data_IF_347657193265
#
_entry.id   IF_347657193265
#
_cell.length_a   1.000
_cell.length_b   1.000
_cell.length_c   1.000
_cell.angle_alpha   90.00
_cell.angle_beta   90.00
_cell.angle_gamma   90.00
#
_symmetry.space_group_name_H-M   'P 1'
#
loop_
_entity.id
_entity.type
_entity.pdbx_description
1 polymer ?
#
# COMPACT_ATOMS: atom_id res chain seq x y z
N UNK A 1 -3.32 -13.51 25.39
CA UNK A 1 -2.41 -12.47 24.11
C UNK A 1 -4.20 -12.78 23.32
N UNK A 2 -4.42 -11.42 22.85
CA UNK A 2 -5.75 -10.77 21.96
C UNK A 2 -5.08 -11.21 20.85
N UNK A 3 -5.92 -12.69 20.27
CA UNK A 3 -5.81 -12.63 18.94
C UNK A 3 -6.88 -12.61 18.36
N UNK A 4 -6.71 -11.53 17.48
CA UNK A 4 -7.53 -10.76 16.42
C UNK A 4 -7.72 -11.58 15.49
N UNK A 5 -9.28 -11.89 15.06
CA UNK A 5 -9.48 -12.87 14.27
C UNK A 5 -8.93 -12.62 12.71
N UNK A 6 -8.20 -12.71 12.01
CA UNK A 6 -7.23 -12.48 10.75
C UNK A 6 -8.62 -12.65 9.27
N UNK A 7 -8.86 -13.72 9.18
CA UNK A 7 -10.33 -13.64 8.54
C UNK A 7 -11.11 -12.78 8.51
N UNK A 8 -10.96 -12.41 6.78
CA UNK A 8 -12.08 -11.32 6.57
C UNK A 8 -11.57 -10.09 6.27
N UNK A 9 -10.28 -9.93 7.25
CA UNK A 9 -9.60 -8.55 7.12
C UNK A 9 -8.87 -8.01 5.91
N UNK A 10 -8.77 -8.75 5.08
CA UNK A 10 -8.31 -8.72 3.69
C UNK A 10 -9.13 -7.69 2.62
N UNK A 11 -8.83 -6.60 1.68
CA UNK A 11 -9.72 -5.90 1.09
C UNK A 11 -9.78 -6.71 -0.10
N UNK A 12 -11.42 -6.91 -0.48
CA UNK A 12 -11.83 -7.76 -1.56
C UNK A 12 -11.78 -6.64 -2.43
N UNK A 13 -11.50 -7.35 -3.65
CA UNK A 13 -11.14 -6.75 -4.75
C UNK A 13 -11.56 -7.96 -5.82
N UNK A 14 -11.31 -8.15 -6.90
CA UNK A 14 -11.32 -8.85 -8.29
C UNK A 14 -10.05 -9.09 -9.20
N UNK A 15 -8.94 -7.47 -9.50
CA UNK A 15 -8.18 -7.84 -9.81
C UNK A 15 -6.94 -7.30 -9.10
N UNK A 16 -5.51 -7.70 -9.06
CA UNK A 16 -4.23 -6.99 -8.55
C UNK A 16 -3.85 -6.36 -9.68
N UNK A 17 -3.34 -5.06 -10.04
CA UNK A 17 -2.05 -4.72 -10.82
C UNK A 17 -1.24 -4.12 -10.19
N UNK A 18 0.10 -4.55 -9.87
CA UNK A 18 1.36 -4.28 -9.40
C UNK A 18 1.92 -3.17 -10.87
N UNK A 19 2.79 -2.03 -10.38
CA UNK A 19 3.89 -1.60 -11.15
C UNK A 19 5.00 -1.74 -10.63
N UNK A 20 6.21 -2.34 -10.91
CA UNK A 20 7.56 -2.08 -10.90
C UNK A 20 8.12 -1.11 -10.90
N UNK A 21 8.25 -0.11 -10.10
CA UNK A 21 9.10 1.01 -9.90
C UNK A 21 10.19 1.14 -8.45
N UNK A 22 11.56 1.43 -9.24
CA UNK A 22 12.48 1.44 -8.03
C UNK A 22 12.91 0.38 -6.86
N UNK A 23 13.33 0.74 -5.95
CA UNK A 23 13.61 0.13 -5.04
C UNK A 23 12.96 0.60 -4.16
N UNK A 24 12.51 -0.23 -2.63
CA UNK A 24 11.57 -0.50 -1.63
C UNK A 24 12.02 0.96 -0.68
N UNK A 25 13.28 0.57 -0.49
CA UNK A 25 14.43 1.54 -0.02
C UNK A 25 14.21 2.95 -0.23
N UNK A 26 13.98 3.48 -1.70
CA UNK A 26 13.74 5.04 -2.47
C UNK A 26 13.01 5.25 -1.90
N UNK A 27 10.96 4.55 -1.96
CA UNK A 27 10.32 4.85 -1.62
C UNK A 27 9.30 6.03 -1.37
N UNK A 28 9.30 7.16 -0.71
CA UNK A 28 8.49 8.22 -0.15
C UNK A 28 7.00 7.50 0.25
N UNK A 29 6.72 7.78 1.43
CA UNK A 29 5.68 7.48 1.86
C UNK A 29 4.25 7.22 1.69
N UNK A 30 4.54 8.46 0.79
CA UNK A 30 3.13 7.98 -0.06
C UNK A 30 3.75 8.29 -1.98
N UNK A 31 3.84 7.56 -2.25
CA UNK A 31 4.34 7.26 -3.60
C UNK A 31 3.41 7.77 -4.68
N UNK A 32 2.13 6.61 -4.68
CA UNK A 32 0.97 7.08 -5.19
C UNK A 32 0.46 8.92 -5.28
N UNK A 33 1.55 9.52 -4.70
CA UNK A 33 1.05 10.85 -4.47
C UNK A 33 2.66 11.95 -5.03
N UNK A 34 3.23 11.25 -5.23
CA UNK A 34 4.66 11.85 -4.70
C UNK A 34 5.09 13.38 -6.17
N UNK A 35 5.40 13.95 -6.31
CA UNK A 35 5.88 14.34 -7.38
C UNK A 35 7.21 14.54 -8.11
N UNK A 36 7.89 13.82 -6.70
CA UNK A 36 9.24 13.20 -7.57
C UNK A 36 9.32 11.72 -8.22
N UNK A 37 7.64 11.38 -8.30
CA UNK A 37 7.56 9.87 -8.62
C UNK A 37 6.44 10.07 -10.02
N UNK A 38 6.41 10.74 -10.99
CA UNK A 38 5.09 10.88 -11.36
C UNK A 38 4.66 9.50 -12.04
N UNK A 39 5.88 8.38 -12.64
CA UNK A 39 5.15 7.59 -13.46
C UNK A 39 3.57 6.79 -11.94
N UNK A 40 4.16 6.17 -10.84
CA UNK A 40 3.37 5.64 -10.18
C UNK A 40 1.97 6.45 -9.93
N UNK A 41 2.23 8.13 -9.27
CA UNK A 41 1.46 8.93 -9.50
C UNK A 41 0.38 9.07 -10.15
N UNK A 42 1.14 9.48 -11.93
CA UNK A 42 -0.13 9.50 -12.61
C UNK A 42 -0.62 8.03 -12.69
N UNK A 43 -0.65 6.70 -12.77
CA UNK A 43 -0.95 5.90 -13.08
C UNK A 43 -1.96 5.56 -11.38
N UNK A 44 -1.98 6.10 -10.56
CA UNK A 44 -3.06 6.14 -9.19
C UNK A 44 -3.93 6.70 -9.56
N UNK A 45 -3.24 8.20 -9.81
CA UNK A 45 -4.49 9.16 -10.38
C UNK A 45 -5.17 8.74 -11.98
N UNK A 46 -4.75 8.22 -13.24
CA UNK A 46 -6.03 7.79 -14.08
C UNK A 46 -6.86 6.57 -13.72
N UNK A 47 -6.67 5.88 -12.75
CA UNK A 47 -7.38 4.25 -12.49
C UNK A 47 -8.27 4.84 -11.69
N UNK A 48 -8.16 6.03 -10.57
CA UNK A 48 -8.73 6.47 -9.50
C UNK A 48 -10.15 7.71 -10.78
N UNK A 49 -9.30 8.55 -11.62
CA UNK A 49 -10.69 8.87 -12.49
C UNK A 49 -11.28 7.99 -13.26
N UNK A 50 -10.67 7.10 -14.03
CA UNK A 50 -11.54 5.52 -14.40
C UNK A 50 -12.26 4.58 -13.84
N UNK A 51 -12.28 4.73 -12.71
CA UNK A 51 -12.65 3.34 -11.73
C UNK A 51 -14.20 3.25 -11.93
N UNK A 52 -14.90 3.44 -12.89
CA UNK A 52 -16.22 3.35 -12.59
C UNK A 52 -16.52 3.27 -14.00
N UNK A 53 -15.47 3.24 -14.88
CA UNK A 53 -15.24 2.30 -16.55
C UNK A 53 -14.87 1.13 -16.67
N UNK A 54 -13.65 0.90 -15.09
CA UNK A 54 -12.90 -0.60 -15.06
C UNK A 54 -14.12 -1.54 -14.53
N UNK A 55 -14.83 -2.39 -15.19
CA UNK A 55 -15.77 -3.19 -14.57
C UNK A 55 -14.98 -4.22 -13.74
N UNK A 56 -14.00 -4.32 -13.48
CA UNK A 56 -13.76 -5.49 -12.10
C UNK A 56 -13.04 -4.50 -11.29
N UNK A 57 -13.02 -5.03 -9.69
CA UNK A 57 -12.84 -4.24 -8.88
C UNK A 57 -11.37 -4.38 -8.65
N UNK A 58 -10.52 -3.08 -9.19
CA UNK A 58 -9.34 -3.25 -9.27
C UNK A 58 -8.49 -2.63 -8.11
N UNK A 59 -7.09 -3.17 -7.46
CA UNK A 59 -6.29 -2.70 -6.54
C UNK A 59 -4.84 -2.17 -7.50
N UNK A 60 -4.23 -1.45 -7.23
CA UNK A 60 -2.91 -0.87 -7.83
C UNK A 60 -1.95 -1.26 -6.30
N UNK A 61 -0.78 -1.57 -6.37
CA UNK A 61 -0.08 -1.80 -5.33
C UNK A 61 1.08 -1.51 -6.42
N UNK A 62 2.82 -0.99 -5.80
CA UNK A 62 3.66 -0.46 -6.52
C UNK A 62 4.43 -1.90 -5.80
N UNK A 63 5.28 -2.55 -6.82
CA UNK A 63 6.81 -3.64 -6.13
C UNK A 63 7.94 -3.40 -6.72
N UNK A 64 8.96 -3.99 -5.99
CA UNK A 64 10.48 -3.76 -6.19
C UNK A 64 10.46 -3.97 -7.44
N UNK A 65 11.54 -3.27 -8.45
CA UNK A 65 12.38 -3.31 -9.93
C UNK A 65 13.21 -4.66 -8.86
N UNK A 66 13.68 -5.75 -9.53
CA UNK A 66 13.95 -7.07 -9.39
C UNK A 66 14.70 -7.74 -10.89
N UNK A 67 15.73 -7.47 -10.79
CA UNK A 67 16.31 -7.68 -12.56
C UNK A 67 16.43 -9.23 -12.47
N UNK A 68 17.28 -10.07 -11.11
CA UNK A 68 17.48 -11.47 -10.74
C UNK A 68 15.97 -11.92 -10.95
N UNK A 69 14.80 -11.57 -10.37
CA UNK A 69 13.42 -12.72 -11.43
C UNK A 69 12.58 -11.90 -12.85
N UNK A 70 13.53 -11.04 -13.41
CA UNK A 70 13.14 -10.37 -14.63
C UNK A 70 12.31 -9.17 -14.52
N UNK A 71 12.13 -8.70 -13.43
CA UNK A 71 11.04 -7.28 -13.62
C UNK A 71 12.09 -5.94 -13.76
N UNK A 72 11.57 -5.12 -14.57
CA UNK A 72 12.30 -3.94 -14.80
C UNK A 72 11.20 -3.03 -14.33
N UNK A 73 11.41 -1.75 -14.54
CA UNK A 73 11.02 -0.33 -13.99
C UNK A 73 9.96 -0.21 -15.22
N UNK A 74 8.56 0.38 -14.79
CA UNK A 74 8.03 0.56 -15.77
C UNK A 74 7.13 -1.28 -16.31
N UNK A 75 7.76 -2.18 -15.28
CA UNK A 75 6.69 -3.14 -16.06
C UNK A 75 5.52 -3.33 -15.10
N UNK A 76 4.44 -4.35 -15.82
CA UNK A 76 3.32 -4.28 -14.80
C UNK A 76 2.67 -5.07 -14.89
N UNK A 77 2.42 -5.97 -13.98
CA UNK A 77 1.83 -7.56 -13.99
C UNK A 77 0.57 -7.09 -13.52
N UNK A 78 -0.41 -8.12 -13.91
CA UNK A 78 -1.79 -8.16 -14.09
C UNK A 78 -2.38 -9.57 -13.29
N UNK A 79 -3.22 -9.78 -12.31
CA UNK A 79 -3.67 -11.12 -11.46
C UNK A 79 -4.72 -10.75 -11.66
N UNK A 80 -6.00 -11.41 -11.95
CA UNK A 80 -5.74 -13.09 -11.81
C UNK A 80 -5.34 -13.57 -13.50
N UNK A 81 -5.03 -12.39 -14.15
CA UNK A 81 -4.59 -12.71 -15.98
C UNK A 81 -2.99 -13.87 -15.85
N UNK A 82 -2.21 -13.27 -15.06
CA UNK A 82 -0.83 -14.11 -15.23
C UNK A 82 -0.61 -13.66 -16.70
N UNK A 83 -0.22 -12.22 -16.97
CA UNK A 83 0.27 -11.21 -17.66
C UNK A 83 1.67 -10.15 -16.95
N UNK A 84 2.23 -10.04 -17.64
CA UNK A 84 3.46 -9.14 -17.63
C UNK A 84 3.36 -7.88 -18.95
N UNK A 85 3.33 -6.76 -18.77
CA UNK A 85 3.73 -5.89 -19.68
C UNK A 85 4.77 -5.03 -19.43
N UNK A 86 5.52 -4.71 -20.60
CA UNK A 86 6.61 -4.49 -20.38
C UNK A 86 6.90 -2.87 -20.48
N UNK A 87 7.76 -1.92 -19.24
CA UNK A 87 8.22 -1.12 -19.94
C UNK A 87 7.31 0.63 -19.65
N UNK A 88 5.84 0.39 -18.68
CA UNK A 88 4.89 1.64 -19.44
C UNK A 88 5.71 3.07 -18.52
N UNK A 89 5.09 4.31 -20.12
CA UNK A 89 5.75 5.19 -19.41
C UNK A 89 4.74 6.42 -18.63
N UNK A 90 4.84 7.20 -18.77
CA UNK A 90 4.37 7.97 -18.15
C UNK A 90 3.20 8.97 -19.26
N UNK A 91 3.59 8.67 -20.65
CA UNK A 91 3.11 9.63 -22.01
C UNK A 91 1.76 8.41 -22.02
N UNK A 92 2.08 6.98 -21.94
CA UNK A 92 1.49 6.13 -22.38
C UNK A 92 0.53 5.66 -21.04
N UNK A 93 0.63 5.80 -19.96
CA UNK A 93 -0.56 5.56 -19.11
C UNK A 93 -2.39 5.73 -19.22
N UNK A 94 -2.10 6.80 -20.10
CA UNK A 94 -3.98 6.57 -20.00
C UNK A 94 -4.11 5.83 -21.34
N UNK A 95 -3.90 5.43 -22.29
CA UNK A 95 -3.63 4.15 -23.55
C UNK A 95 -3.91 2.85 -22.93
N UNK A 96 -2.64 2.80 -22.06
CA UNK A 96 -2.97 1.76 -21.11
C UNK A 96 -3.77 1.27 -20.51
N UNK A 97 -4.63 2.04 -19.86
CA UNK A 97 -5.94 1.90 -18.88
C UNK A 97 -7.33 2.11 -19.77
N UNK A 98 -7.23 2.55 -20.89
CA UNK A 98 -7.98 2.34 -21.68
C UNK A 98 -8.17 0.93 -22.59
N UNK A 99 -6.95 0.61 -22.86
CA UNK A 99 -6.78 -0.75 -23.57
C UNK A 99 -7.12 -1.42 -22.32
N UNK A 100 -6.46 -1.92 -21.97
CA UNK A 100 -5.90 -3.19 -20.98
C UNK A 100 -7.14 -3.09 -19.81
N UNK A 101 -7.40 -2.30 -18.99
CA UNK A 101 -8.63 -1.79 -17.76
C UNK A 101 -9.68 -1.60 -17.99
N UNK A 102 -10.02 -0.46 -18.82
CA UNK A 102 -11.45 -0.26 -19.54
C UNK A 102 -12.22 -1.66 -20.32
N UNK A 103 -11.01 -1.58 -21.60
CA UNK A 103 -11.57 -2.12 -22.52
C UNK A 103 -11.26 -4.38 -22.84
N UNK A 104 -10.36 -4.30 -21.64
CA UNK A 104 -10.02 -5.68 -21.41
C UNK A 104 -9.20 -6.35 -22.75
N UNK A 105 -8.28 -5.43 -24.11
CA UNK A 105 -7.56 -5.81 -24.81
C UNK A 105 -6.24 -5.50 -24.63
N UNK A 106 -5.08 -6.56 -25.47
CA UNK A 106 -4.19 -6.30 -25.32
C UNK A 106 -3.65 -4.84 -25.27
N UNK A 107 -2.73 -4.27 -24.69
CA UNK A 107 -1.98 -2.95 -24.36
C UNK A 107 -1.25 -2.57 -25.71
N UNK A 108 -2.08 -1.50 -26.91
CA UNK A 108 -2.11 -1.06 -28.28
C UNK A 108 -0.34 -1.03 -28.81
N UNK A 109 0.75 -0.49 -27.65
CA UNK A 109 2.12 0.04 -27.50
C UNK A 109 3.37 -0.42 -27.34
N UNK A 110 2.82 -1.66 -26.34
CA UNK A 110 3.58 -1.97 -25.52
C UNK A 110 4.20 -3.73 -25.65
N UNK A 111 5.77 -4.92 -25.34
CA UNK A 111 5.19 -5.96 -24.81
C UNK A 111 3.97 -6.49 -24.19
N UNK A 112 3.88 -7.50 -24.36
CA UNK A 112 3.08 -8.29 -23.16
C UNK A 112 4.02 -9.65 -23.21
N UNK A 113 3.76 -10.50 -22.14
CA UNK A 113 4.31 -11.59 -22.49
C UNK A 113 3.18 -12.58 -20.75
N UNK A 114 3.16 -13.74 -21.39
CA UNK A 114 2.58 -14.74 -20.19
C UNK A 114 3.17 -14.96 -19.37
N UNK A 115 3.20 -14.85 -18.10
CA UNK A 115 4.17 -15.07 -16.84
C UNK A 115 3.50 -16.60 -15.95
N UNK A 116 4.43 -17.46 -15.26
CA UNK A 116 3.75 -18.69 -15.05
C UNK A 116 4.62 -18.51 -13.38
N UNK A 117 4.47 -19.88 -12.65
CA UNK A 117 4.21 -19.83 -11.34
C UNK A 117 3.93 -19.14 -10.42
N UNK A 118 4.58 -19.12 -9.01
CA UNK A 118 4.10 -18.34 -7.79
C UNK A 118 4.68 -17.43 -7.77
N UNK A 119 3.91 -15.87 -7.19
CA UNK A 119 4.40 -14.73 -7.17
C UNK A 119 3.93 -13.93 -5.35
N UNK A 120 5.02 -13.90 -4.90
CA UNK A 120 5.30 -13.68 -3.50
C UNK A 120 5.46 -12.27 -3.19
N UNK A 121 4.63 -11.36 -3.18
CA UNK A 121 4.59 -9.96 -2.53
C UNK A 121 4.72 -9.77 -1.33
N UNK A 122 5.84 -9.22 -0.66
CA UNK A 122 5.85 -9.31 0.77
C UNK A 122 6.00 -7.36 0.94
N UNK A 123 5.22 -7.00 1.76
CA UNK A 123 5.29 -5.60 1.97
C UNK A 123 6.24 -5.06 2.73
N UNK A 124 7.46 -4.03 2.52
CA UNK A 124 8.52 -3.68 3.18
C UNK A 124 8.43 -2.24 3.26
N UNK A 125 8.00 -1.20 2.62
CA UNK A 125 7.13 -0.12 2.63
C UNK A 125 7.46 0.69 3.94
N UNK A 126 9.10 1.07 4.27
CA UNK A 126 9.42 1.33 5.50
C UNK A 126 8.98 2.92 6.15
N UNK A 127 9.05 3.95 5.17
CA UNK A 127 8.21 4.83 4.89
C UNK A 127 7.16 5.41 5.45
N UNK A 128 6.77 4.41 4.75
CA UNK A 128 4.83 4.36 4.94
C UNK A 128 4.48 3.66 6.71
N UNK A 129 4.87 2.72 6.61
CA UNK A 129 5.13 1.74 7.90
C UNK A 129 6.66 1.47 8.48
N UNK A 130 6.81 1.41 9.20
CA UNK A 130 7.93 1.76 10.45
C UNK A 130 8.36 -0.25 10.72
N UNK A 131 7.06 -0.90 10.97
CA UNK A 131 6.95 -2.04 11.18
C UNK A 131 7.09 -3.01 9.77
N UNK A 132 6.60 -2.69 8.57
CA UNK A 132 6.78 -3.40 7.43
C UNK A 132 8.20 -3.12 6.90
N UNK A 133 8.71 -1.67 6.87
CA UNK A 133 10.21 -1.68 7.12
C UNK A 133 11.62 -2.60 7.74
N UNK A 134 10.63 -2.94 8.51
CA UNK A 134 11.13 -3.92 9.91
C UNK A 134 11.18 -5.45 9.18
N UNK A 135 9.83 -6.02 9.12
CA UNK A 135 9.59 -7.34 9.28
C UNK A 135 9.58 -7.92 7.26
N UNK A 136 9.58 -6.55 6.46
CA UNK A 136 9.71 -6.84 4.80
C UNK A 136 10.76 -7.58 4.82
N UNK A 137 12.04 -6.92 4.85
CA UNK A 137 13.45 -7.31 4.40
C UNK A 137 14.12 -8.42 4.60
N UNK A 138 13.59 -8.75 6.06
CA UNK A 138 13.90 -10.25 6.66
C UNK A 138 12.98 -11.32 5.54
N UNK A 139 11.47 -10.90 5.51
CA UNK A 139 10.97 -12.03 5.00
C UNK A 139 11.23 -12.74 3.45
N UNK A 140 11.51 -11.26 2.41
CA UNK A 140 12.28 -11.61 1.40
C UNK A 140 13.49 -12.15 1.57
N UNK A 141 14.64 -11.73 2.29
CA UNK A 141 15.92 -12.49 2.37
C UNK A 141 15.81 -14.36 2.94
N UNK A 142 14.61 -14.48 3.55
CA UNK A 142 14.29 -15.87 3.97
C UNK A 142 13.49 -16.66 3.08
N UNK A 143 12.68 -15.77 2.43
CA UNK A 143 12.13 -16.79 1.48
C UNK A 143 13.02 -16.98 0.17
N UNK A 144 13.92 -15.89 -0.23
CA UNK A 144 15.10 -16.43 -1.14
C UNK A 144 15.50 -17.26 -1.19
N UNK A 145 16.70 -17.27 0.31
CA UNK A 145 17.45 -18.69 0.61
C UNK A 145 16.72 -19.69 0.40
N UNK A 146 15.19 -19.80 0.82
CA UNK A 146 14.40 -21.14 1.15
C UNK A 146 13.72 -21.38 -0.40
N UNK A 147 13.69 -20.66 -1.36
CA UNK A 147 13.39 -21.05 -2.54
C UNK A 147 15.03 -21.26 -3.56
N UNK A 148 16.17 -20.90 -3.28
CA UNK A 148 17.07 -21.10 -3.49
C UNK A 148 17.19 -22.59 -3.24
N UNK A 149 17.45 -23.05 -1.77
CA UNK A 149 17.47 -24.28 -1.04
C UNK A 149 16.64 -25.68 -1.78
N UNK A 150 15.58 -25.15 -2.27
CA UNK A 150 14.78 -25.76 -3.13
C UNK A 150 14.53 -26.13 -4.03
N UNK A 151 15.16 -25.48 -4.72
CA UNK A 151 16.01 -25.40 -5.91
C UNK A 151 14.33 -24.62 -7.11
N UNK A 152 13.78 -23.80 -6.11
CA UNK A 152 12.86 -23.37 -6.84
C UNK A 152 12.90 -21.88 -7.50
N UNK A 153 13.42 -21.51 -7.91
CA UNK A 153 14.03 -19.79 -8.54
C UNK A 153 13.07 -19.72 -10.14
N UNK A 154 13.02 -21.02 -10.74
CA UNK A 154 12.27 -20.94 -11.81
C UNK A 154 10.88 -20.86 -11.76
N UNK A 155 10.60 -20.98 -11.01
CA UNK A 155 8.74 -21.38 -10.24
C UNK A 155 8.37 -20.74 -9.25
N UNK A 156 9.29 -19.92 -8.24
CA UNK A 156 8.42 -19.12 -7.17
C UNK A 156 9.39 -18.08 -7.18
N UNK A 157 8.35 -16.36 -7.58
CA UNK A 157 8.85 -15.22 -7.55
C UNK A 157 9.08 -14.39 -6.26
N UNK A 158 10.26 -14.14 -5.57
CA UNK A 158 9.90 -13.19 -4.27
C UNK A 158 10.38 -11.71 -4.47
N UNK A 159 9.16 -10.77 -4.11
CA UNK A 159 10.03 -9.17 -4.35
C UNK A 159 9.11 -7.80 -3.13
N UNK A 160 9.98 -7.51 -3.26
CA UNK A 160 9.03 -6.38 -2.35
C UNK A 160 7.83 -5.76 -2.63
N UNK A 161 6.62 -4.71 -2.01
CA UNK A 161 5.74 -4.36 -2.56
C UNK A 161 5.79 -3.09 -1.25
N UNK A 162 4.82 -1.94 -2.01
CA UNK A 162 4.49 -0.98 -1.29
C UNK A 162 3.61 -1.42 -0.21
N UNK A 163 2.91 -0.10 0.75
CA UNK A 163 2.23 -0.34 1.91
C UNK A 163 0.74 -1.40 1.79
N UNK A 164 0.70 -2.65 2.02
CA UNK A 164 -0.41 -3.60 2.32
C UNK A 164 -1.01 -3.87 3.24
N UNK A 165 -2.57 -4.17 3.36
CA UNK A 165 -2.84 -4.76 4.60
C UNK A 165 -2.96 -4.35 5.85
N UNK A 166 -2.16 -3.45 5.91
CA UNK A 166 -2.21 -2.33 7.39
C UNK A 166 -1.28 -2.64 8.24
N UNK A 167 -0.71 -1.68 9.14
CA UNK A 167 -0.07 -1.94 10.25
C UNK A 167 -0.04 -2.73 11.33
N UNK A 168 -1.45 -3.28 11.54
CA UNK A 168 -1.88 -4.01 12.85
C UNK A 168 -1.87 -5.22 12.52
N UNK A 169 -0.94 -5.24 11.22
CA UNK A 169 -1.04 -7.17 10.54
C UNK A 169 0.00 -7.73 9.90
N UNK A 170 1.26 -6.48 10.11
CA UNK A 170 2.85 -6.51 10.19
C UNK A 170 3.28 -8.03 9.58
N UNK A 171 4.15 -8.01 8.63
CA UNK A 171 4.26 -8.99 8.18
C UNK A 171 3.48 -10.27 7.10
N UNK A 172 2.86 -8.87 6.30
CA UNK A 172 1.61 -8.79 5.10
C UNK A 172 2.35 -9.63 3.89
N UNK A 173 2.06 -10.74 3.57
CA UNK A 173 2.48 -10.93 2.23
C UNK A 173 1.20 -11.26 1.45
N UNK A 174 1.58 -11.09 -0.09
CA UNK A 174 -0.11 -11.76 -0.93
C UNK A 174 0.86 -12.54 -1.84
N UNK A 175 0.19 -13.63 -2.10
CA UNK A 175 0.59 -15.10 -2.98
C UNK A 175 -0.44 -15.18 -3.70
N UNK A 176 0.25 -15.14 -5.32
CA UNK A 176 -0.55 -15.59 -6.78
C UNK A 176 0.13 -16.73 -6.96
N UNK A 177 -0.89 -17.80 -7.07
CA UNK A 177 -0.64 -19.12 -7.40
C UNK A 177 -1.97 -19.85 -7.96
N UNK A 178 -1.38 -20.69 -9.12
CA UNK A 178 -2.20 -21.33 -9.29
C UNK A 178 -3.28 -22.95 -8.28
N UNK A 179 -4.38 -22.58 -8.21
CA UNK A 179 -4.86 -23.63 -7.50
C UNK A 179 -4.59 -25.32 -7.82
N UNK A 180 -5.29 -25.92 -7.85
CA UNK A 180 -5.74 -27.44 -8.21
C UNK A 180 -6.55 -27.62 -9.39
N UNK A 181 -6.69 -26.63 -9.79
CA UNK A 181 -7.86 -26.90 -10.77
C UNK A 181 -7.17 -25.46 -11.71
N UNK A 182 -6.33 -25.18 -11.58
CA UNK A 182 -5.69 -24.12 -12.74
C UNK A 182 -5.83 -22.61 -12.33
N UNK A 183 -6.78 -22.63 -11.36
CA UNK A 183 -7.39 -20.75 -11.47
C UNK A 183 -6.55 -20.43 -10.45
N UNK A 184 -6.09 -19.47 -10.93
CA UNK A 184 -5.09 -18.23 -10.26
C UNK A 184 -5.63 -17.54 -9.33
N UNK A 185 -5.35 -17.49 -8.01
CA UNK A 185 -6.26 -16.96 -6.80
C UNK A 185 -4.96 -16.16 -5.43
N UNK A 186 -5.05 -15.26 -5.54
CA UNK A 186 -4.45 -14.30 -4.82
C UNK A 186 -4.54 -14.38 -2.61
N UNK A 187 -3.48 -15.00 -2.63
CA UNK A 187 -3.96 -15.34 -0.79
C UNK A 187 -3.62 -14.14 0.01
N UNK A 188 -3.97 -13.63 0.57
CA UNK A 188 -3.53 -12.53 1.94
C UNK A 188 -3.45 -13.11 2.65
N UNK A 189 -1.37 -12.75 3.66
CA UNK A 189 -1.72 -13.46 5.02
C UNK A 189 -1.19 -12.24 5.59
N UNK A 190 -1.11 -12.25 7.06
CA UNK A 190 -0.35 -11.10 8.28
C UNK A 190 -0.06 -11.89 9.23
N UNK A 191 0.57 -11.29 10.00
CA UNK A 191 1.74 -11.80 11.34
C UNK A 191 2.86 -13.12 10.34
N UNK A 192 3.31 -12.68 9.18
CA UNK A 192 4.10 -13.74 8.64
C UNK A 192 5.47 -13.81 9.32
N UNK A 193 5.69 -14.25 9.91
CA UNK A 193 7.11 -14.62 10.52
C UNK A 193 8.00 -15.56 9.51
N UNK A 194 9.78 -15.60 9.84
CA UNK A 194 11.16 -16.17 9.13
C UNK A 194 10.57 -17.77 9.36
N UNK A 195 9.53 -18.16 10.43
CA UNK A 195 9.86 -20.00 10.33
C UNK A 195 8.32 -20.51 9.98
N UNK A 196 7.43 -19.40 9.32
CA UNK A 196 6.58 -19.57 8.43
C UNK A 196 6.55 -19.90 6.70
N UNK A 197 7.80 -19.14 6.65
CA UNK A 197 8.39 -19.24 4.77
C UNK A 197 8.61 -20.83 4.61
N UNK A 198 9.51 -21.80 5.49
CA UNK A 198 8.90 -23.43 4.65
C UNK A 198 7.40 -24.06 4.41
N UNK A 199 6.72 -23.41 5.12
CA UNK A 199 5.17 -24.24 5.76
C UNK A 199 4.94 -23.20 4.06
N UNK A 200 5.19 -21.84 3.96
CA UNK A 200 4.33 -20.96 2.45
C UNK A 200 5.02 -22.12 1.47
N UNK A 201 6.21 -22.58 1.21
CA UNK A 201 6.87 -23.52 0.10
C UNK A 201 6.23 -24.47 -0.36
N UNK A 202 6.37 -25.37 1.05
CA UNK A 202 5.53 -26.89 0.94
C UNK A 202 4.22 -26.80 1.11
N UNK A 203 3.54 -26.24 1.71
CA UNK A 203 2.01 -26.76 1.82
C UNK A 203 1.25 -25.54 1.16
N UNK A 204 1.21 -24.39 0.86
CA UNK A 204 0.52 -23.64 0.02
C UNK A 204 0.94 -23.34 -1.55
N UNK A 205 2.31 -23.29 -2.18
CA UNK A 205 2.41 -22.70 -3.43
C UNK A 205 2.87 -24.20 -3.87
N UNK A 206 3.02 -25.58 -3.44
CA UNK A 206 3.30 -26.92 -3.43
C UNK A 206 1.85 -27.62 -3.94
N UNK A 207 1.30 -27.61 -2.73
CA UNK A 207 0.03 -28.29 -2.56
C UNK A 207 -1.07 -27.46 -2.13
N UNK A 208 -1.38 -26.18 -2.79
CA UNK A 208 -2.44 -25.44 -2.57
C UNK A 208 -3.18 -25.05 -1.46
N UNK A 209 -2.45 -25.34 -0.24
CA UNK A 209 -3.24 -25.45 1.24
C UNK A 209 -2.93 -24.09 1.47
N UNK A 210 -4.41 -23.31 2.25
CA UNK A 210 -4.28 -22.23 2.51
C UNK A 210 -3.92 -22.36 3.86
N UNK A 211 -2.91 -21.47 4.80
CA UNK A 211 -2.26 -21.59 5.71
C UNK A 211 -3.36 -20.64 6.67
N UNK A 212 -4.04 -21.39 7.18
CA UNK A 212 -5.33 -20.24 7.55
C UNK A 212 -5.04 -19.63 8.78
N UNK A 213 -4.39 -20.00 10.10
CA UNK A 213 -3.90 -19.09 10.78
C UNK A 213 -3.30 -18.02 10.54
N UNK A 214 -2.52 -17.79 9.53
CA UNK A 214 -2.28 -16.52 8.78
C UNK A 214 -2.70 -15.83 7.60
N UNK A 215 -4.16 -16.70 7.44
CA UNK A 215 -4.62 -16.18 5.96
C UNK A 215 -5.93 -14.80 6.68
N UNK A 216 -5.90 -14.33 5.76
CA UNK A 216 -6.95 -12.91 6.17
C UNK A 216 -7.85 -12.47 4.66
N UNK A 217 -8.09 -13.05 3.71
CA UNK A 217 -8.91 -13.36 2.67
C UNK A 217 -8.36 -13.76 1.21
N UNK A 218 -8.90 -13.58 0.33
CA UNK A 218 -8.51 -14.27 -1.05
C UNK A 218 -8.90 -12.72 -2.23
N UNK A 219 -8.44 -12.92 -3.39
CA UNK A 219 -8.93 -11.86 -4.55
C UNK A 219 -9.91 -12.42 -4.94
N UNK A 220 -11.09 -12.03 -5.77
CA UNK A 220 -12.36 -12.47 -6.19
C UNK A 220 -13.12 -12.95 -5.57
N UNK A 221 -13.17 -13.75 -3.70
CA UNK A 221 -13.59 -13.70 -3.17
C UNK A 221 -14.87 -13.08 -2.33
N UNK A 222 -15.92 -12.34 -2.65
CA UNK A 222 -16.84 -11.86 -2.33
C UNK A 222 -17.67 -12.16 -1.45
N UNK A 223 -17.69 -12.15 0.17
CA UNK A 223 -17.96 -12.86 1.27
C UNK A 223 -19.55 -13.25 1.25
N UNK A 224 -20.06 -14.33 0.27
CA UNK A 224 -21.24 -14.86 0.21
C UNK A 224 -20.84 -16.10 1.20
N UNK A 225 -20.32 -16.16 2.51
CA UNK A 225 -20.18 -17.24 2.86
C UNK A 225 -19.78 -17.28 4.89
N UNK A 226 -21.07 -16.61 5.72
CA UNK A 226 -21.32 -16.89 6.90
C UNK A 226 -22.08 -17.62 6.88
N UNK A 227 -23.09 -17.41 5.79
CA UNK A 227 -24.30 -18.04 6.41
C UNK A 227 -24.18 -19.78 5.91
N UNK A 228 -23.05 -20.73 5.41
CA UNK A 228 -23.42 -21.99 5.11
C UNK A 228 -22.34 -22.70 6.30
N UNK A 229 -21.24 -22.21 6.98
CA UNK A 229 -20.91 -22.95 8.04
C UNK A 229 -22.01 -22.89 9.29
N UNK A 230 -22.61 -21.85 9.56
CA UNK A 230 -23.63 -22.07 11.11
C UNK A 230 -24.65 -22.96 10.35
N UNK A 231 -25.23 -23.47 9.42
CA UNK A 231 -26.26 -24.63 9.13
C UNK A 231 -25.54 -26.56 9.26
N UNK A 232 -24.40 -26.50 9.75
CA UNK A 232 -23.99 -27.64 9.65
C UNK A 232 -23.67 -28.14 11.25
N UNK A 233 -23.80 -27.30 12.19
CA UNK A 233 -23.57 -27.19 13.64
C UNK A 233 -24.66 -27.41 14.67
N UNK A 234 -26.19 -27.48 14.38
CA UNK A 234 -27.04 -27.23 14.52
C UNK A 234 -28.38 -28.80 14.32
N UNK A 235 -27.63 -29.98 15.45
CA UNK A 235 -28.47 -30.91 15.10
C UNK A 235 -28.78 -31.29 16.58
N UNK A 236 -30.30 -31.12 16.92
CA UNK A 236 -30.64 -31.77 19.19
C UNK A 236 -29.32 -31.25 20.26
N UNK A 237 -30.98 -30.38 20.69
CA UNK A 237 -30.49 -30.11 22.26
C UNK A 237 -31.28 -28.96 22.91
N UNK A 238 -32.37 -29.66 23.08
CA UNK A 238 -33.95 -28.87 23.47
C UNK A 238 -33.08 -29.15 24.93
N UNK A 239 -33.67 -27.49 25.42
CA UNK A 239 -34.12 -27.18 26.48
C UNK A 239 -33.97 -25.76 27.49
N UNK A 240 -35.10 -25.20 27.98
CA UNK A 240 -35.02 -23.78 29.25
C UNK A 240 -34.57 -22.47 28.63
N UNK A 241 -35.48 -21.94 29.13
CA UNK A 241 -35.20 -20.21 29.04
C UNK A 241 -34.43 -19.67 30.41
N UNK A 242 -33.83 -18.91 30.54
CA UNK A 242 -34.01 -17.78 32.13
C UNK A 242 -32.97 -16.70 30.86
N UNK A 243 -34.19 -15.80 31.40
CA UNK A 243 -33.88 -13.81 31.47
C UNK A 243 -32.86 -13.75 32.55
N UNK A 244 -32.61 -12.04 32.02
CA UNK A 244 -31.65 -11.40 33.22
C UNK A 244 -30.16 -11.55 33.43
N UNK A 245 -29.68 -10.29 33.31
CA UNK A 245 -29.49 -8.57 33.85
C UNK A 245 -28.90 -8.20 32.54
N UNK A 246 -29.13 -7.17 32.54
CA UNK A 246 -27.92 -5.84 32.11
C UNK A 246 -27.95 -4.63 33.29
N UNK A 247 -26.26 -5.11 33.57
CA UNK A 247 -26.10 -3.79 34.46
C UNK A 247 -25.27 -2.56 33.13
N UNK A 248 -25.89 -1.77 33.64
CA UNK A 248 -24.69 0.07 33.19
C UNK A 248 -24.28 -0.06 34.36
N UNK A 249 -23.01 0.48 33.86
CA UNK A 249 -22.17 1.28 35.09
C UNK A 249 -21.02 1.89 34.37
N UNK A 250 -20.49 2.65 35.35
CA UNK A 250 -20.09 3.98 34.59
C UNK A 250 -18.60 4.24 35.17
N UNK A 251 -17.33 4.63 34.52
CA UNK A 251 -16.40 5.43 34.40
C UNK A 251 -14.83 4.82 35.68
N UNK A 252 -13.87 4.95 35.43
CA UNK A 252 -12.74 5.00 35.56
C UNK A 252 -12.30 3.78 36.65
N UNK A 253 -11.49 3.18 35.98
CA UNK A 253 -10.15 2.89 36.77
C UNK A 253 -9.16 2.22 35.71
N UNK A 254 -7.98 3.07 35.52
CA UNK A 254 -6.40 2.88 35.17
C UNK A 254 -5.59 1.79 36.02
N UNK A 255 -5.39 1.55 35.19
CA UNK A 255 -3.88 0.40 35.91
C UNK A 255 -2.97 0.10 35.15
N UNK A 256 -1.99 0.93 34.81
CA UNK A 256 -0.80 0.33 33.71
C UNK A 256 0.54 0.41 34.73
N UNK A 257 0.61 -0.53 35.43
CA UNK A 257 1.46 -1.10 36.14
C UNK A 257 2.21 -2.21 35.40
N UNK A 258 3.33 -2.29 35.32
CA UNK A 258 4.30 -3.80 34.27
C UNK A 258 5.25 -3.59 33.84
N UNK A 259 6.57 -4.12 34.61
CA UNK A 259 7.80 -3.40 34.20
C UNK A 259 8.37 -3.88 33.54
N UNK A 260 8.68 -3.24 31.60
CA UNK A 260 9.93 -3.00 31.33
C UNK A 260 9.75 -1.84 29.99
N UNK A 261 10.98 -1.44 30.50
CA UNK A 261 10.27 0.26 29.55
C UNK A 261 10.52 -0.15 28.04
N UNK A 262 9.77 0.35 27.81
CA UNK A 262 9.39 1.49 26.13
C UNK A 262 8.29 1.82 26.23
N UNK A 263 7.89 3.14 26.36
CA UNK A 263 6.53 3.07 26.26
C UNK A 263 6.12 4.31 25.29
N UNK A 264 5.57 3.54 24.22
CA UNK A 264 5.15 3.93 22.68
C UNK A 264 3.59 4.99 22.76
N UNK A 265 3.87 5.80 23.62
CA UNK A 265 2.72 6.50 23.30
C UNK A 265 3.14 8.13 23.46
N UNK A 266 3.29 8.77 22.23
CA UNK A 266 3.46 10.30 22.64
C UNK A 266 3.06 10.80 21.13
N UNK A 267 1.98 11.33 21.17
CA UNK A 267 1.08 11.92 19.94
C UNK A 267 1.97 13.21 20.27
N UNK A 268 2.47 13.77 19.05
CA UNK A 268 3.26 15.55 19.11
C UNK A 268 2.39 16.24 18.52
N UNK A 269 1.12 17.03 19.56
CA UNK A 269 1.03 18.19 19.71
C UNK A 269 1.28 19.33 21.11
N UNK A 270 1.19 20.22 20.69
CA UNK A 270 1.35 21.37 21.91
C UNK A 270 2.89 21.79 22.59
N UNK A 271 3.76 22.30 22.24
CA UNK A 271 4.19 23.36 22.91
C UNK A 271 4.15 23.44 24.08
N UNK A 272 5.47 23.61 24.67
CA UNK A 272 6.31 24.26 25.77
C UNK A 272 6.12 26.18 26.02
N UNK A 273 5.93 26.38 26.99
CA UNK A 273 5.72 27.85 27.53
C UNK A 273 7.11 28.09 27.96
N UNK A 274 7.60 29.82 27.49
CA UNK A 274 8.75 30.20 28.67
C UNK A 274 8.05 31.99 28.81
N UNK A 275 8.30 32.38 29.70
CA UNK A 275 7.91 34.19 30.01
C UNK A 275 8.51 35.02 31.05
N UNK A 276 8.45 36.52 30.36
CA UNK A 276 7.77 36.87 30.30
C UNK A 276 8.41 38.10 28.85
N UNK A 277 7.50 38.93 28.48
CA UNK A 277 6.86 40.28 28.62
C UNK A 277 6.32 41.08 27.87
N UNK A 278 5.10 41.63 29.03
CA UNK A 278 3.63 42.65 28.10
C UNK A 278 4.22 43.68 27.23
N UNK A 279 3.00 43.89 26.06
CA UNK A 279 2.68 44.83 26.51
C UNK A 279 1.56 44.91 24.90
N UNK A 280 0.32 45.10 24.98
CA UNK A 280 -0.71 45.69 23.83
C UNK A 280 -2.05 45.34 23.84
N UNK A 281 -2.82 45.94 23.04
CA UNK A 281 -4.50 45.87 23.04
C UNK A 281 -4.59 46.40 21.51
N UNK A 282 -5.87 45.66 20.69
CA UNK A 282 -6.92 45.25 21.69
C UNK A 282 -7.47 44.08 20.51
N UNK A 283 -8.30 43.61 19.35
CA UNK A 283 -8.75 42.34 18.71
C UNK A 283 -8.84 42.52 17.41
N UNK A 284 -8.97 41.21 17.34
CA UNK A 284 -9.15 40.59 15.97
C UNK A 284 -10.15 41.15 14.45
N UNK A 285 -9.91 41.45 13.56
CA UNK A 285 -10.50 40.58 12.28
C UNK A 285 -9.95 40.45 10.98
N UNK A 286 -10.73 39.70 10.30
CA UNK A 286 -10.39 38.96 8.58
C UNK A 286 -9.00 37.43 8.80
N UNK A 287 -9.79 36.42 8.28
CA UNK A 287 -10.12 36.11 7.02
C UNK A 287 -9.20 36.53 5.99
N UNK A 288 -8.90 34.60 6.11
CA UNK A 288 -8.33 34.08 4.71
C UNK A 288 -8.98 34.42 3.17
N UNK A 289 -7.75 35.16 2.88
CA UNK A 289 -7.42 35.46 1.09
C UNK A 289 -6.74 34.56 0.22
N UNK A 290 -7.36 33.71 -0.72
CA UNK A 290 -6.62 32.86 -1.53
C UNK A 290 -6.43 33.81 -3.08
N UNK A 291 -5.45 34.07 -3.67
CA UNK A 291 -4.85 34.04 -4.98
C UNK A 291 -3.65 34.71 -5.75
N UNK A 292 -3.54 34.08 -7.01
CA UNK A 292 -1.86 34.37 -7.37
C UNK A 292 -1.68 35.64 -8.50
N UNK A 293 -1.83 36.85 -8.05
CA UNK A 293 -1.68 37.88 -8.93
C UNK A 293 -0.51 38.43 -8.88
N UNK A 294 -0.07 38.75 -7.37
CA UNK A 294 0.88 39.56 -6.77
C UNK A 294 2.48 39.79 -7.28
N UNK A 295 2.92 38.21 -7.71
CA UNK A 295 3.98 38.50 -8.19
C UNK A 295 4.79 38.82 -9.36
N UNK A 296 4.08 38.92 -10.05
CA UNK A 296 3.98 40.40 -11.61
C UNK A 296 4.21 41.62 -11.65
N UNK A 297 3.79 42.03 -11.01
CA UNK A 297 3.35 43.53 -10.58
C UNK A 297 5.18 44.01 -10.21
N UNK A 298 5.19 43.40 -8.80
CA UNK A 298 6.73 43.38 -7.94
C UNK A 298 7.69 43.21 -9.43
N UNK A 299 8.18 42.30 -10.38
CA UNK A 299 9.13 42.50 -10.93
C UNK A 299 9.47 43.69 -12.24
N UNK A 300 8.33 43.97 -12.43
CA UNK A 300 7.92 45.11 -12.97
C UNK A 300 8.82 46.58 -12.84
N UNK A 301 8.25 46.68 -11.15
CA UNK A 301 8.67 48.03 -10.93
C UNK A 301 10.23 47.89 -10.40
N UNK A 302 10.44 46.87 -9.77
CA UNK A 302 12.32 46.36 -9.60
C UNK A 302 12.85 46.38 -10.87
N UNK A 303 12.46 46.40 -12.09
CA UNK A 303 13.51 46.36 -13.57
C UNK A 303 13.57 48.28 -13.36
N UNK A 304 12.59 48.67 -13.63
CA UNK A 304 12.49 50.27 -13.77
C UNK A 304 13.30 50.65 -13.07
N UNK A 305 13.33 50.91 -11.43
CA UNK A 305 14.32 51.12 -10.64
C UNK A 305 15.62 51.01 -10.85
N UNK A 306 16.09 49.67 -11.68
CA UNK A 306 17.53 49.49 -11.62
C UNK A 306 17.95 50.25 -12.66
N UNK A 307 16.99 50.81 -14.01
CA UNK A 307 17.78 51.36 -15.17
C UNK A 307 17.95 52.74 -14.20
N UNK A 308 16.66 53.63 -14.04
CA UNK A 308 16.83 54.59 -13.45
C UNK A 308 18.21 54.94 -12.76
N UNK A 309 18.52 54.07 -11.85
CA UNK A 309 19.76 54.12 -11.11
C UNK A 309 21.14 54.03 -12.08
N UNK A 310 21.17 53.01 -13.13
CA UNK A 310 22.12 53.13 -13.61
C UNK A 310 22.64 54.19 -14.30
N UNK A 311 21.24 55.14 -15.16
CA UNK A 311 21.04 55.69 -16.12
C UNK A 311 21.72 57.23 -15.32
N UNK A 312 21.42 56.99 -13.95
CA UNK A 312 21.96 58.19 -13.39
C UNK A 312 23.63 58.41 -12.82
N UNK A 313 23.93 57.06 -12.79
CA UNK A 313 25.44 56.16 -12.92
C UNK A 313 26.24 57.11 -14.41
N UNK A 314 25.27 56.87 -15.33
CA UNK A 314 26.31 56.97 -16.83
C UNK A 314 25.98 58.36 -16.88
N UNK A 315 25.26 59.19 -16.59
CA UNK A 315 25.38 60.97 -16.92
C UNK A 315 26.07 61.61 -16.05
N UNK A 316 26.18 60.53 -14.87
CA UNK A 316 27.53 61.42 -14.01
C UNK A 316 29.26 61.50 -14.19
N UNK A 317 29.26 60.44 -15.34
CA UNK A 317 30.57 60.08 -15.49
C UNK A 317 31.23 60.43 -17.44
N UNK A 318 30.16 61.39 -17.46
CA UNK A 318 30.46 62.16 -18.74
C UNK A 318 30.13 63.71 -18.48
#
# INVERSE_FOLDING_TARGET
MYELNLTGTATIYDRHVFLCYKSHDTWPSHLESSDSDPLPKLFAATLKARKDDIKLKTVLTICEVREDIGLSDGDVLIFPEMIKYRSLKESDVDAFVEDVLVNGKPWTFGPQEPISGAYVFVCAHNNRDRRCGVCGPTLIEEFSKAIESKDLKNEVYVTACSHVGGHKYAGNVIIFSADKEGKIAGHWYGYVTPNDVPVFLDEHIKEGKVIERLWRGQMGLHAEITDKVNKQSVSNGTTADKKENVPVETASQGCCQGAAGFSCCRDASAEGKEVEKKQGRLPTCFRKWDKPEVFTAIGVVGAVAFVAVAYGFYKKSH
#
